data_IF_634752595605
#
_entry.id   IF_634752595605
#
_cell.length_a   1.000
_cell.length_b   1.000
_cell.length_c   1.000
_cell.angle_alpha   90.00
_cell.angle_beta   90.00
_cell.angle_gamma   90.00
#
_symmetry.space_group_name_H-M   'P 1'
#
loop_
_entity.id
_entity.type
_entity.pdbx_description
1 polymer ?
#
# COMPACT_ATOMS: atom_id res chain seq x y z
N UNK A 1 -0.47 -11.18 -13.75
CA UNK A 1 -1.15 -11.76 -12.91
C UNK A 1 -1.99 -10.91 -12.02
N UNK A 2 -2.80 -11.57 -11.08
CA UNK A 2 -3.76 -10.18 -10.39
C UNK A 2 -3.51 -10.56 -8.93
N UNK A 3 -3.08 -10.05 -7.68
CA UNK A 3 -3.48 -10.94 -6.55
C UNK A 3 -4.32 -9.67 -5.66
N UNK A 4 -5.52 -10.08 -4.47
CA UNK A 4 -5.99 -9.20 -4.02
C UNK A 4 -5.01 -8.44 -2.93
N UNK A 5 -4.15 -8.29 -2.41
CA UNK A 5 -3.34 -7.50 -2.05
C UNK A 5 -1.98 -7.35 -2.39
N UNK A 6 -1.48 -5.93 -2.10
CA UNK A 6 -0.26 -5.49 -2.72
C UNK A 6 0.97 -6.42 -1.76
N UNK A 7 0.74 -7.05 -0.80
CA UNK A 7 1.87 -7.87 0.08
C UNK A 7 2.20 -9.40 -0.76
N UNK A 8 0.96 -9.93 -1.13
CA UNK A 8 1.08 -10.82 -1.41
C UNK A 8 1.07 -10.78 -3.22
N UNK A 9 1.18 -9.85 -4.02
CA UNK A 9 1.19 -9.04 -5.02
C UNK A 9 2.48 -8.97 -5.05
N UNK A 10 3.32 -8.76 -4.31
CA UNK A 10 4.78 -8.28 -4.52
C UNK A 10 5.92 -9.88 -3.63
N UNK A 11 5.38 -10.45 -3.15
CA UNK A 11 5.85 -11.58 -2.75
C UNK A 11 5.80 -13.07 -4.46
N UNK A 12 5.08 -13.08 -4.76
CA UNK A 12 4.63 -13.58 -6.45
C UNK A 12 5.22 -13.22 -7.26
N UNK A 13 5.68 -11.87 -7.06
CA UNK A 13 6.04 -10.68 -8.33
C UNK A 13 7.76 -11.10 -8.28
N UNK A 14 8.35 -11.87 -6.70
CA UNK A 14 9.66 -12.03 -6.46
C UNK A 14 9.94 -13.24 -7.27
N UNK A 15 9.24 -14.04 -6.67
CA UNK A 15 9.52 -15.43 -7.17
C UNK A 15 9.16 -15.41 -8.83
N UNK A 16 7.76 -15.18 -9.30
CA UNK A 16 7.78 -15.13 -10.73
C UNK A 16 9.20 -14.27 -11.19
N UNK A 17 9.71 -13.33 -10.98
CA UNK A 17 11.05 -12.56 -11.77
C UNK A 17 11.83 -13.75 -11.27
N UNK A 18 12.38 -14.47 -10.31
CA UNK A 18 13.45 -15.30 -10.37
C UNK A 18 13.63 -16.62 -11.07
N UNK A 19 12.21 -16.82 -11.52
CA UNK A 19 11.75 -17.97 -12.84
C UNK A 19 11.78 -17.40 -14.21
N UNK A 20 11.83 -15.85 -14.04
CA UNK A 20 11.82 -15.66 -15.37
C UNK A 20 13.38 -14.97 -15.50
N UNK A 21 14.42 -15.10 -14.45
CA UNK A 21 16.03 -15.07 -14.67
C UNK A 21 16.58 -16.19 -15.14
N UNK A 22 16.19 -17.44 -14.19
CA UNK A 22 16.42 -18.46 -14.57
C UNK A 22 16.36 -19.00 -16.11
N UNK A 23 15.25 -18.73 -16.75
CA UNK A 23 14.63 -18.62 -17.93
C UNK A 23 15.78 -17.78 -19.06
N UNK A 24 16.25 -16.89 -18.52
CA UNK A 24 17.17 -15.69 -19.17
C UNK A 24 16.16 -14.90 -19.97
N UNK A 25 15.18 -14.70 -19.50
CA UNK A 25 13.87 -14.31 -20.22
C UNK A 25 13.84 -12.83 -19.73
N UNK A 26 14.44 -12.13 -18.31
CA UNK A 26 14.71 -10.98 -18.47
C UNK A 26 16.49 -11.02 -17.44
N UNK A 27 17.36 -9.76 -17.52
CA UNK A 27 18.22 -9.28 -17.45
C UNK A 27 18.84 -10.06 -15.83
N UNK A 28 20.24 -10.70 -15.62
CA UNK A 28 20.61 -11.66 -14.60
C UNK A 28 21.05 -10.17 -13.26
N UNK A 29 21.43 -9.18 -13.76
CA UNK A 29 21.90 -8.36 -13.17
C UNK A 29 20.82 -7.39 -12.30
N UNK A 30 20.77 -7.50 -10.93
CA UNK A 30 19.96 -6.27 -10.14
C UNK A 30 20.71 -4.87 -10.42
N UNK A 31 19.80 -4.14 -10.34
CA UNK A 31 19.88 -2.74 -9.54
C UNK A 31 19.17 -2.31 -8.54
N UNK A 32 19.48 -1.23 -7.91
CA UNK A 32 18.68 -1.25 -6.39
C UNK A 32 18.11 0.05 -6.37
N UNK A 33 16.96 0.58 -6.76
CA UNK A 33 16.47 1.75 -7.30
C UNK A 33 15.27 1.76 -5.71
N UNK A 34 15.61 3.39 -5.61
CA UNK A 34 14.85 3.88 -5.11
C UNK A 34 13.56 4.61 -4.89
N UNK A 35 12.97 3.85 -4.56
CA UNK A 35 11.08 3.88 -4.93
C UNK A 35 10.71 4.64 -3.90
N UNK A 36 9.34 5.47 -4.29
CA UNK A 36 7.94 6.21 -3.32
C UNK A 36 7.26 5.06 -2.98
N UNK A 37 7.00 4.71 -2.35
CA UNK A 37 5.15 4.04 -2.06
C UNK A 37 4.39 4.83 -0.99
N UNK A 38 3.67 4.84 -1.82
CA UNK A 38 2.42 5.70 -1.36
C UNK A 38 1.90 5.18 0.39
N UNK A 39 1.49 5.73 1.66
CA UNK A 39 1.11 5.27 2.48
C UNK A 39 -0.88 5.10 2.09
N UNK A 40 -1.67 4.12 1.96
CA UNK A 40 -2.97 3.86 1.50
C UNK A 40 -3.37 4.68 2.75
N UNK A 41 -3.59 6.06 3.24
CA UNK A 41 -4.12 6.80 4.26
C UNK A 41 -5.17 7.21 3.83
N UNK A 42 -6.48 7.28 4.03
CA UNK A 42 -7.41 7.73 4.04
C UNK A 42 -7.44 9.44 4.19
N UNK A 43 -8.58 10.45 3.47
CA UNK A 43 -8.32 11.34 3.79
C UNK A 43 -8.23 12.00 5.16
N UNK A 44 -9.20 11.14 6.33
CA UNK A 44 -9.47 11.27 7.66
C UNK A 44 -7.77 11.61 8.23
N UNK A 45 -7.15 10.07 7.71
CA UNK A 45 -5.88 9.34 8.67
C UNK A 45 -4.85 10.25 8.14
N UNK A 46 -4.49 11.09 6.81
CA UNK A 46 -3.77 11.82 6.50
C UNK A 46 -3.65 13.12 7.42
N UNK A 47 -4.50 13.41 8.56
CA UNK A 47 -4.90 14.78 8.86
C UNK A 47 -3.51 13.87 10.75
N UNK A 48 -3.47 12.89 10.87
CA UNK A 48 -2.61 12.81 12.15
C UNK A 48 -1.05 13.11 12.28
N UNK A 49 -1.40 13.60 12.39
CA UNK A 49 0.72 14.03 12.77
C UNK A 49 1.16 12.46 12.65
N UNK A 50 0.68 11.55 13.53
CA UNK A 50 1.80 10.12 13.57
C UNK A 50 2.01 10.06 12.43
N UNK A 51 1.86 10.32 11.01
CA UNK A 51 2.13 9.07 10.15
C UNK A 51 3.10 10.09 9.20
N UNK A 52 3.48 11.70 9.79
CA UNK A 52 4.77 12.40 9.24
C UNK A 52 6.26 12.18 10.19
N UNK A 53 6.72 10.67 10.52
CA UNK A 53 7.52 10.30 10.51
C UNK A 53 8.89 10.98 9.70
N UNK A 54 10.08 11.56 10.71
CA UNK A 54 11.15 11.98 10.02
C UNK A 54 11.81 11.18 8.73
N UNK A 55 12.11 11.65 7.62
CA UNK A 55 12.47 10.73 6.47
C UNK A 55 11.55 10.27 5.65
N UNK A 56 9.97 10.59 5.70
CA UNK A 56 9.01 9.90 4.75
C UNK A 56 8.44 11.19 4.20
N UNK A 57 7.91 11.00 2.85
CA UNK A 57 7.85 12.13 2.05
C UNK A 57 6.91 12.67 1.44
N UNK A 58 6.35 13.95 1.93
CA UNK A 58 5.00 14.53 1.20
C UNK A 58 5.01 14.81 -0.31
N UNK A 59 4.23 14.14 -0.99
CA UNK A 59 3.89 14.71 -2.56
C UNK A 59 2.69 15.35 -2.61
N UNK A 60 2.78 16.86 -2.93
CA UNK A 60 1.34 17.75 -3.30
C UNK A 60 1.24 17.42 -4.67
N UNK A 61 -0.44 17.08 -4.36
CA UNK A 61 -0.89 16.83 -5.79
C UNK A 61 -1.64 18.37 -6.34
N UNK A 62 -1.87 19.54 -5.41
CA UNK A 62 -2.48 20.71 -5.40
C UNK A 62 -1.68 21.42 -4.36
N UNK A 63 -1.83 23.03 -4.95
CA UNK A 63 -1.19 23.67 -4.60
C UNK A 63 -1.93 23.95 -3.14
N UNK A 64 -1.35 24.06 -2.23
CA UNK A 64 -1.34 24.46 -0.81
C UNK A 64 -1.32 25.02 0.20
N UNK A 65 -1.13 25.24 1.31
CA UNK A 65 -1.16 26.57 2.58
C UNK A 65 0.06 26.21 2.45
N UNK A 66 0.62 27.55 2.64
CA UNK A 66 2.20 27.29 2.89
C UNK A 66 3.11 27.38 1.97
N UNK A 67 2.51 27.51 0.72
CA UNK A 67 3.02 27.93 -0.66
C UNK A 67 3.86 26.52 -1.45
N UNK A 68 3.36 25.14 -1.26
CA UNK A 68 4.18 24.12 -1.94
C UNK A 68 3.25 24.03 -3.00
N UNK A 69 4.24 23.26 -4.32
CA UNK A 69 2.92 23.40 -5.19
C UNK A 69 2.75 22.08 -6.24
N UNK A 70 1.77 21.75 -7.38
CA UNK A 70 1.76 20.24 -7.51
C UNK A 70 3.22 19.75 -7.86
N UNK A 71 2.86 18.40 -7.76
CA UNK A 71 4.11 17.65 -8.24
C UNK A 71 5.62 17.98 -7.45
N UNK A 72 5.62 19.04 -6.19
CA UNK A 72 6.79 18.88 -4.98
C UNK A 72 6.96 17.47 -4.45
N UNK A 73 7.70 17.28 -4.21
CA UNK A 73 7.94 16.20 -3.27
C UNK A 73 8.48 16.75 -2.36
N UNK A 74 8.81 16.61 -0.65
CA UNK A 74 9.50 17.15 0.32
C UNK A 74 9.36 15.95 1.49
N UNK A 75 10.84 16.35 1.79
CA UNK A 75 11.35 14.92 2.97
C UNK A 75 10.82 15.72 4.67
N UNK A 76 10.16 14.70 5.17
CA UNK A 76 9.74 14.68 6.28
C UNK A 76 11.22 15.57 7.37
N UNK A 77 11.05 16.41 7.97
CA UNK A 77 12.32 16.76 8.97
C UNK A 77 11.93 16.20 10.30
N UNK A 78 11.04 17.02 10.85
CA UNK A 78 10.78 16.93 12.01
C UNK A 78 9.34 17.35 12.24
N UNK A 79 8.27 16.65 13.18
CA UNK A 79 7.56 16.59 13.55
C UNK A 79 6.77 17.09 15.06
N UNK A 80 6.01 18.13 15.02
CA UNK A 80 5.60 18.78 16.64
C UNK A 80 4.28 18.44 16.66
N UNK A 81 3.84 18.98 17.52
CA UNK A 81 2.13 18.99 17.84
C UNK A 81 1.20 18.93 17.19
N UNK A 82 1.37 20.02 15.97
CA UNK A 82 0.56 21.27 15.44
C UNK A 82 0.71 21.22 13.75
N UNK A 83 2.33 21.04 13.45
CA UNK A 83 2.91 21.15 12.00
C UNK A 83 3.97 20.10 11.81
N UNK A 84 4.11 19.94 10.66
CA UNK A 84 5.64 18.98 10.22
C UNK A 84 6.24 19.76 9.48
N UNK A 85 7.42 19.83 9.92
CA UNK A 85 8.46 21.01 9.15
C UNK A 85 8.84 19.71 8.01
N UNK A 86 9.26 20.31 6.77
CA UNK A 86 9.00 19.53 5.47
C UNK A 86 10.42 19.96 4.87
N UNK A 87 11.39 19.66 4.17
CA UNK A 87 12.69 19.56 3.41
C UNK A 87 12.91 19.81 2.47
N UNK A 88 13.19 20.75 1.28
CA UNK A 88 13.38 20.31 0.12
C UNK A 88 14.30 20.95 -0.56
N UNK A 89 15.75 20.85 -0.90
CA UNK A 89 17.17 21.17 -1.68
C UNK A 89 17.33 22.01 -0.89
N UNK A 90 17.61 22.33 0.65
CA UNK A 90 18.30 23.26 1.65
C UNK A 90 17.13 24.23 2.17
N UNK A 91 15.99 24.33 1.69
CA UNK A 91 14.74 24.94 1.88
C UNK A 91 13.60 23.98 2.78
N UNK A 92 13.37 24.85 3.79
CA UNK A 92 12.46 24.72 5.00
C UNK A 92 11.28 25.41 5.34
N UNK A 93 10.20 24.70 5.35
CA UNK A 93 8.65 25.13 5.33
C UNK A 93 8.45 24.52 6.31
N UNK A 94 6.96 24.99 7.12
CA UNK A 94 6.09 24.13 7.82
C UNK A 94 5.12 23.81 7.08
N UNK A 95 4.30 22.67 7.50
CA UNK A 95 3.50 22.07 6.93
C UNK A 95 2.15 21.71 7.86
N UNK A 96 0.93 22.53 7.69
CA UNK A 96 -0.17 21.94 9.10
C UNK A 96 -1.08 20.91 7.97
N UNK A 97 -1.12 19.47 7.92
CA UNK A 97 -1.68 18.87 7.15
C UNK A 97 -3.36 19.16 7.81
N UNK A 98 -4.06 19.61 6.54
CA UNK A 98 -5.66 20.10 6.63
C UNK A 98 -6.78 19.32 6.14
N UNK A 99 -8.22 19.37 5.93
CA UNK A 99 -8.82 18.91 5.53
C UNK A 99 -8.73 19.56 3.85
N UNK A 100 -7.94 20.77 3.57
CA UNK A 100 -8.07 21.19 2.21
C UNK A 100 -6.85 21.04 1.63
N UNK A 101 -6.82 20.37 0.62
CA UNK A 101 -5.87 20.08 -0.41
C UNK A 101 -5.48 18.63 -0.46
N UNK A 102 -4.97 18.54 -1.48
CA UNK A 102 -4.55 16.83 -1.94
C UNK A 102 -2.82 16.37 -1.69
N UNK A 103 -2.62 15.29 -1.25
CA UNK A 103 -1.40 15.16 -0.86
C UNK A 103 -1.08 13.73 -0.70
N UNK A 104 -0.12 13.25 -0.83
CA UNK A 104 0.37 11.69 -0.40
C UNK A 104 1.28 11.77 0.76
N UNK A 105 1.43 10.84 1.57
CA UNK A 105 2.53 10.30 2.42
C UNK A 105 3.40 9.08 1.64
N UNK A 106 4.57 9.40 1.55
CA UNK A 106 5.35 8.95 0.51
C UNK A 106 6.37 7.67 1.59
N UNK A 107 6.49 6.35 1.52
CA UNK A 107 7.80 5.73 2.70
C UNK A 107 8.86 5.38 1.24
N UNK A 108 10.09 5.74 1.24
CA UNK A 108 10.91 5.66 0.66
C UNK A 108 11.59 4.00 1.13
N UNK A 109 11.36 3.28 -0.07
CA UNK A 109 12.15 2.20 -0.25
C UNK A 109 12.86 1.37 -1.18
N UNK A 110 13.78 0.35 -1.08
CA UNK A 110 14.45 -0.02 -2.62
C UNK A 110 14.06 -0.92 -3.07
N UNK A 111 14.08 -0.97 -4.42
CA UNK A 111 13.30 -2.10 -4.93
C UNK A 111 14.56 -2.76 -6.39
N UNK A 112 14.84 -4.02 -6.23
CA UNK A 112 15.60 -4.05 -7.22
C UNK A 112 14.90 -4.64 -8.44
N UNK A 113 15.51 -3.78 -9.49
CA UNK A 113 15.07 -3.80 -10.78
C UNK A 113 16.43 -4.37 -12.09
N UNK A 114 16.09 -5.34 -13.25
CA UNK A 114 16.71 -5.40 -13.88
C UNK A 114 16.26 -5.17 -15.73
N UNK A 115 17.42 -5.42 -16.27
CA UNK A 115 16.79 -4.92 -18.02
C UNK A 115 15.64 -6.10 -18.37
N UNK A 116 14.65 -6.14 -18.78
CA UNK A 116 13.40 -6.82 -19.13
C UNK A 116 12.15 -6.74 -18.27
N UNK A 117 12.48 -6.07 -16.71
CA UNK A 117 11.39 -6.38 -15.67
C UNK A 117 10.19 -5.37 -16.41
N UNK A 118 9.10 -5.87 -16.12
CA UNK A 118 7.64 -5.14 -16.12
C UNK A 118 7.74 -4.10 -15.04
N UNK A 119 7.77 -3.03 -15.20
CA UNK A 119 7.56 -1.99 -13.80
C UNK A 119 6.40 -1.71 -14.29
N UNK A 120 5.07 -1.03 -12.88
CA UNK A 120 4.24 -0.45 -12.63
C UNK A 120 4.28 0.66 -11.97
N UNK A 121 4.00 1.93 -12.74
CA UNK A 121 3.70 3.30 -12.75
C UNK A 121 2.52 3.27 -10.87
N UNK A 122 2.81 3.67 -9.64
CA UNK A 122 1.74 3.78 -8.93
C UNK A 122 1.84 5.02 -8.67
N UNK A 123 1.58 5.88 -9.18
CA UNK A 123 0.92 7.24 -9.43
C UNK A 123 1.42 8.43 -10.42
N UNK A 124 0.56 9.22 -11.16
CA UNK A 124 0.77 9.80 -12.31
C UNK A 124 1.80 11.06 -12.20
N UNK A 125 3.21 11.00 -13.07
CA UNK A 125 3.69 12.41 -12.32
C UNK A 125 4.85 12.65 -13.85
N UNK A 126 5.35 13.49 -14.10
CA UNK A 126 5.76 14.00 -15.76
C UNK A 126 7.28 14.30 -14.74
N UNK A 127 7.97 14.14 -15.99
CA UNK A 127 9.80 14.10 -15.80
C UNK A 127 9.98 14.66 -17.43
N UNK A 128 10.34 16.22 -17.53
CA UNK A 128 10.84 16.53 -19.06
C UNK A 128 9.56 16.13 -19.78
N UNK A 129 9.86 16.12 -20.90
CA UNK A 129 8.35 15.27 -21.83
C UNK A 129 7.78 14.51 -21.85
N UNK A 130 7.97 13.68 -20.69
CA UNK A 130 7.92 11.91 -20.46
C UNK A 130 6.82 11.78 -19.73
N UNK A 131 5.31 11.81 -19.68
CA UNK A 131 4.17 11.34 -19.04
C UNK A 131 3.95 10.28 -18.46
N UNK A 132 3.95 9.91 -17.47
CA UNK A 132 3.70 8.61 -16.44
C UNK A 132 2.15 8.60 -16.09
N UNK A 133 1.55 7.61 -16.38
CA UNK A 133 0.03 7.66 -16.07
C UNK A 133 0.08 6.59 -14.87
N UNK A 134 -0.85 6.50 -13.38
CA UNK A 134 -0.90 5.77 -12.84
C UNK A 134 -1.37 4.45 -13.63
N UNK A 135 -0.93 3.35 -12.90
CA UNK A 135 -1.12 1.98 -13.21
C UNK A 135 -0.22 1.69 -14.74
N UNK A 136 0.04 2.93 -15.43
CA UNK A 136 1.01 2.41 -16.74
C UNK A 136 1.94 1.05 -16.57
N UNK A 137 2.22 0.21 -17.18
CA UNK A 137 3.00 -1.01 -17.20
C UNK A 137 3.85 -0.43 -18.14
N UNK A 138 5.78 -0.58 -18.35
CA UNK A 138 5.88 -0.67 -18.98
C UNK A 138 7.32 -1.52 -18.66
N UNK A 139 8.33 -1.52 -19.53
CA UNK A 139 8.87 -2.99 -19.72
C UNK A 139 10.41 -1.90 -19.96
N UNK A 140 11.48 -2.04 -18.78
CA UNK A 140 12.86 -1.77 -18.44
C UNK A 140 13.29 -2.84 -19.89
N UNK A 141 14.01 -1.30 -20.55
CA UNK A 141 15.09 -1.70 -21.97
C UNK A 141 16.61 -1.24 -21.05
N UNK A 142 16.80 -0.43 -20.72
CA UNK A 142 18.10 0.00 -20.20
C UNK A 142 18.42 0.80 -18.80
N UNK A 143 18.96 0.44 -17.92
CA UNK A 143 19.29 0.99 -16.67
C UNK A 143 20.98 1.71 -16.97
N UNK A 144 20.62 3.10 -16.31
CA UNK A 144 21.93 4.17 -16.43
C UNK A 144 21.97 4.40 -14.64
N UNK A 145 22.97 4.95 -14.58
CA UNK A 145 23.44 5.36 -12.84
C UNK A 145 22.44 6.57 -12.93
N UNK A 146 21.71 6.85 -13.31
CA UNK A 146 20.34 8.01 -13.21
C UNK A 146 18.59 7.72 -13.25
N UNK A 147 19.34 6.85 -14.52
CA UNK A 147 17.38 6.83 -14.93
C UNK A 147 17.57 5.41 -15.39
N UNK A 148 16.25 5.11 -15.57
CA UNK A 148 15.48 3.97 -16.10
C UNK A 148 14.55 4.09 -17.36
N UNK A 149 15.57 3.80 -18.40
CA UNK A 149 14.83 3.99 -19.99
C UNK A 149 13.65 2.95 -20.17
N UNK A 150 12.64 2.55 -20.50
CA UNK A 150 11.45 1.88 -20.77
C UNK A 150 12.01 1.35 -22.46
N UNK A 151 10.85 0.84 -23.26
CA UNK A 151 10.87 0.34 -24.28
C UNK A 151 10.43 0.97 -25.25
N UNK A 152 8.96 1.71 -24.73
CA UNK A 152 8.54 2.96 -25.60
C UNK A 152 9.52 4.15 -25.83
N UNK A 153 10.69 3.96 -25.42
CA UNK A 153 11.84 5.11 -24.95
C UNK A 153 11.46 6.58 -24.18
N UNK A 154 10.32 6.33 -22.95
CA UNK A 154 10.28 7.26 -21.91
C UNK A 154 11.70 6.96 -20.99
N UNK A 155 12.05 8.00 -20.59
CA UNK A 155 13.13 8.06 -19.09
C UNK A 155 12.21 8.64 -17.85
N UNK A 156 12.58 7.68 -16.70
CA UNK A 156 12.64 8.41 -15.62
C UNK A 156 13.77 8.36 -14.21
N UNK A 157 13.33 9.03 -13.65
CA UNK A 157 14.94 8.79 -12.72
C UNK A 157 14.87 7.87 -11.56
N UNK A 158 15.94 7.17 -11.35
CA UNK A 158 15.92 5.66 -9.94
C UNK A 158 15.61 6.30 -8.91
N UNK A 159 16.04 7.67 -8.40
CA UNK A 159 15.75 8.36 -7.11
C UNK A 159 14.13 8.89 -6.87
N UNK A 160 13.17 8.31 -6.13
CA UNK A 160 12.18 8.96 -5.93
C UNK A 160 11.05 8.74 -6.69
N UNK A 161 11.38 7.59 -7.62
CA UNK A 161 10.68 6.83 -8.95
C UNK A 161 9.38 6.55 -7.87
N UNK A 162 8.30 6.64 -8.55
CA UNK A 162 6.92 6.05 -8.00
C UNK A 162 6.24 4.55 -8.47
N UNK A 163 7.02 3.71 -8.58
CA UNK A 163 6.91 2.92 -9.31
C UNK A 163 6.85 1.18 -8.27
N UNK A 164 6.38 0.15 -8.74
CA UNK A 164 6.00 -1.48 -8.34
C UNK A 164 6.70 -2.22 -9.29
N UNK A 165 6.86 -3.20 -9.24
CA UNK A 165 6.84 -4.71 -9.90
C UNK A 165 5.19 -4.63 -10.41
N UNK A 166 5.37 -4.80 -11.88
CA UNK A 166 4.43 -4.75 -12.77
C UNK A 166 3.70 -5.66 -13.32
N UNK A 167 4.43 -7.31 -12.99
CA UNK A 167 4.05 -8.53 -13.31
C UNK A 167 3.11 -9.49 -12.23
N UNK A 168 3.06 -9.16 -11.31
CA UNK A 168 1.59 -9.17 -10.34
C UNK A 168 1.02 -8.10 -9.52
N UNK A 169 0.09 -7.51 -10.08
CA UNK A 169 -0.80 -6.37 -10.03
C UNK A 169 -2.04 -6.49 -9.04
N UNK A 170 -2.43 -5.50 -8.33
CA UNK A 170 -3.77 -5.71 -7.36
C UNK A 170 -5.28 -5.96 -8.37
N UNK A 171 -5.90 -6.27 -8.06
CA UNK A 171 -7.59 -6.50 -8.95
C UNK A 171 -7.72 -4.93 -8.71
N UNK A 172 -7.44 -3.80 -8.28
CA UNK A 172 -8.22 -2.39 -8.71
C UNK A 172 -7.24 -1.99 -9.46
N UNK A 173 -6.19 -2.30 -9.72
CA UNK A 173 -4.32 -1.68 -10.46
C UNK A 173 -4.78 -2.34 -11.94
N UNK A 174 -5.76 -3.45 -12.13
CA UNK A 174 -6.20 -4.45 -13.07
C UNK A 174 -7.71 -3.55 -14.00
N UNK A 175 -8.13 -2.95 -13.24
CA UNK A 175 -9.16 -2.08 -13.88
C UNK A 175 -8.75 -1.54 -15.64
N UNK A 176 -9.84 -1.30 -16.27
CA UNK A 176 -9.38 -0.91 -17.31
C UNK A 176 -8.81 -1.54 -18.01
N UNK A 177 -8.23 -2.59 -17.72
CA UNK A 177 -6.88 -3.61 -18.46
C UNK A 177 -7.93 -4.74 -19.04
N UNK A 178 -7.83 -5.60 -20.45
CA UNK A 178 -8.44 -6.91 -20.92
C UNK A 178 -7.26 -7.65 -21.68
N UNK A 179 -6.52 -8.32 -21.26
CA UNK A 179 -5.53 -9.39 -21.99
C UNK A 179 -6.63 -10.63 -22.26
N UNK A 180 -5.83 -11.48 -23.07
CA UNK A 180 -5.94 -12.46 -23.49
C UNK A 180 -6.53 -13.88 -22.45
N UNK A 181 -4.99 -13.95 -21.67
CA UNK A 181 -5.15 -14.66 -20.22
C UNK A 181 -4.89 -13.83 -18.69
N UNK A 182 -5.44 -14.31 -17.90
CA UNK A 182 -5.39 -14.13 -16.65
C UNK A 182 -4.90 -15.08 -15.69
N UNK A 183 -4.02 -15.09 -14.86
CA UNK A 183 -4.29 -15.68 -13.48
C UNK A 183 -3.97 -15.02 -12.26
N UNK A 184 -4.59 -15.67 -11.50
CA UNK A 184 -5.39 -14.97 -10.17
C UNK A 184 -5.26 -15.85 -8.97
N UNK A 185 -4.32 -15.08 -8.12
CA UNK A 185 -4.54 -15.39 -6.86
C UNK A 185 -5.64 -15.68 -6.09
N UNK A 186 -6.28 -16.36 -5.51
CA UNK A 186 -7.56 -16.05 -4.87
C UNK A 186 -7.88 -15.95 -3.50
N UNK A 187 -6.40 -16.14 -2.71
CA UNK A 187 -6.87 -16.06 -1.47
C UNK A 187 -7.59 -14.71 -1.08
N UNK A 188 -8.86 -14.64 -0.39
CA UNK A 188 -8.84 -13.49 0.49
C UNK A 188 -9.57 -12.29 -0.63
N UNK A 189 -10.06 -13.05 -1.50
CA UNK A 189 -11.01 -12.19 -3.00
C UNK A 189 -12.14 -12.36 -2.05
N UNK A 190 -12.85 -11.36 -2.14
CA UNK A 190 -14.64 -11.01 -2.81
C UNK A 190 -14.74 -10.84 -3.56
N UNK A 191 -16.54 -10.85 -3.42
CA UNK A 191 -16.97 -10.76 -4.41
C UNK A 191 -16.73 -9.87 -5.98
N UNK A 192 -16.33 -8.70 -5.06
CA UNK A 192 -15.67 -7.69 -6.07
C UNK A 192 -14.55 -7.85 -7.03
N UNK A 193 -13.92 -8.15 -5.86
CA UNK A 193 -11.89 -8.47 -6.33
C UNK A 193 -12.04 -9.48 -7.26
N UNK A 194 -13.05 -10.46 -6.78
CA UNK A 194 -13.30 -11.73 -7.66
C UNK A 194 -13.70 -11.31 -9.16
N UNK A 195 -14.90 -10.84 -9.71
CA UNK A 195 -15.84 -10.25 -10.86
C UNK A 195 -14.89 -9.72 -11.32
N UNK A 196 -14.15 -8.21 -10.97
CA UNK A 196 -12.48 -7.32 -11.38
C UNK A 196 -11.99 -8.08 -12.08
N UNK A 197 -11.24 -9.46 -11.30
CA UNK A 197 -10.50 -10.24 -12.23
C UNK A 197 -10.68 -10.99 -12.92
N UNK A 198 -11.53 -11.82 -13.03
CA UNK A 198 -12.82 -12.38 -14.23
C UNK A 198 -13.08 -11.56 -15.54
N UNK A 199 -13.27 -10.48 -15.19
CA UNK A 199 -13.56 -9.24 -16.54
C UNK A 199 -12.48 -8.72 -16.75
N UNK A 200 -11.06 -9.64 -16.81
CA UNK A 200 -10.02 -9.18 -17.38
C UNK A 200 -9.72 -10.02 -18.43
N UNK A 201 -10.12 -10.95 -18.40
CA UNK A 201 -9.15 -12.14 -19.23
C UNK A 201 -10.49 -12.25 -20.71
N UNK A 202 -9.84 -12.27 -21.63
CA UNK A 202 -10.82 -12.56 -22.63
C UNK A 202 -10.89 -14.34 -23.17
N UNK A 203 -9.86 -14.73 -22.89
CA UNK A 203 -10.18 -16.17 -23.55
C UNK A 203 -9.96 -17.15 -21.87
N UNK A 204 -9.15 -17.00 -21.17
CA UNK A 204 -9.15 -17.86 -20.33
C UNK A 204 -8.88 -17.47 -19.12
N UNK A 205 -8.86 -18.04 -18.04
CA UNK A 205 -8.36 -17.45 -16.78
C UNK A 205 -8.09 -18.81 -15.89
N UNK A 206 -7.26 -18.83 -14.74
CA UNK A 206 -6.45 -19.17 -14.37
C UNK A 206 -6.88 -19.02 -12.37
N UNK A 207 -7.10 -19.75 -11.69
CA UNK A 207 -7.44 -19.26 -10.43
C UNK A 207 -7.00 -20.55 -9.58
N UNK A 208 -6.02 -19.29 -8.81
CA UNK A 208 -4.74 -20.80 -7.49
C UNK A 208 -5.54 -20.17 -6.48
N UNK A 209 -5.96 -21.08 -5.46
CA UNK A 209 -6.31 -20.80 -3.72
C UNK A 209 -5.70 -21.62 -3.11
N UNK A 210 -5.33 -21.93 -1.93
CA UNK A 210 -5.30 -22.97 -0.41
C UNK A 210 -6.42 -23.60 -0.62
N UNK A 211 -7.40 -22.99 -0.67
CA UNK A 211 -8.77 -23.84 -0.15
C UNK A 211 -10.45 -23.33 -0.78
N UNK A 212 -10.48 -24.41 -1.97
CA UNK A 212 -11.92 -23.65 -3.27
C UNK A 212 -12.74 -23.30 -1.81
N UNK A 213 -13.36 -23.89 -0.82
CA UNK A 213 -14.77 -23.98 0.34
C UNK A 213 -14.51 -22.77 0.62
N UNK A 214 -13.53 -21.60 0.94
CA UNK A 214 -13.10 -20.44 1.50
C UNK A 214 -13.42 -19.54 0.70
N UNK A 215 -12.93 -20.10 -0.81
CA UNK A 215 -13.17 -19.15 -1.85
C UNK A 215 -15.00 -19.20 -2.27
N UNK A 216 -14.97 -20.15 -2.38
CA UNK A 216 -16.59 -20.42 -3.06
C UNK A 216 -17.30 -19.28 -1.70
N UNK A 217 -17.23 -19.45 -0.54
CA UNK A 217 -17.89 -18.88 0.50
C UNK A 217 -17.69 -17.02 0.64
N UNK A 218 -16.34 -16.80 0.24
CA UNK A 218 -15.80 -15.47 -0.17
C UNK A 218 -16.13 -14.58 -1.42
N UNK A 219 -16.42 -15.03 -2.26
CA UNK A 219 -17.10 -14.75 -3.33
C UNK A 219 -18.47 -14.72 -3.20
N UNK A 220 -19.18 -15.45 -2.55
CA UNK A 220 -20.44 -15.33 -2.50
C UNK A 220 -21.40 -13.90 -1.83
N UNK A 221 -20.69 -14.09 -0.98
CA UNK A 221 -20.60 -12.76 -0.14
C UNK A 221 -20.15 -11.58 -0.85
N UNK A 222 -21.58 -10.74 -0.65
CA UNK A 222 -21.87 -9.44 -1.38
C UNK A 222 -20.58 -8.88 -0.43
N UNK A 223 -19.71 -7.73 -1.59
CA UNK A 223 -18.54 -7.20 -0.65
C UNK A 223 -19.29 -6.20 0.02
N UNK A 224 -19.43 -5.92 1.46
CA UNK A 224 -20.06 -5.22 2.38
C UNK A 224 -18.87 -4.05 2.35
N UNK A 225 -19.03 -3.07 2.33
CA UNK A 225 -18.38 -1.58 2.48
C UNK A 225 -18.86 -1.62 3.81
N UNK A 226 -18.15 -1.91 4.86
CA UNK A 226 -18.15 -1.72 6.18
C UNK A 226 -18.27 -0.06 6.63
N UNK A 227 -18.77 0.19 6.55
CA UNK A 227 -19.39 1.90 7.12
C UNK A 227 -17.75 2.05 7.90
N UNK A 228 -16.98 3.27 8.18
CA UNK A 228 -16.49 3.54 9.30
C UNK A 228 -16.53 3.64 10.83
N UNK A 229 -18.18 4.20 10.55
CA UNK A 229 -18.73 4.22 11.54
C UNK A 229 -19.30 2.05 12.65
N UNK A 230 -19.56 1.17 11.41
CA UNK A 230 -19.47 0.18 11.38
C UNK A 230 -18.20 -0.63 12.24
N UNK A 231 -16.94 -0.25 11.66
CA UNK A 231 -15.76 -1.09 12.15
C UNK A 231 -15.29 -0.32 13.34
N UNK A 232 -16.03 1.12 13.69
CA UNK A 232 -15.59 1.69 15.00
C UNK A 232 -16.78 0.99 16.21
N UNK A 233 -17.95 0.71 15.12
CA UNK A 233 -18.68 -0.01 16.70
C UNK A 233 -18.08 -1.50 16.62
N UNK A 234 -17.92 -2.37 15.91
CA UNK A 234 -17.61 -3.70 16.10
C UNK A 234 -16.18 -3.22 16.61
N UNK A 235 -15.37 -2.16 16.17
CA UNK A 235 -14.00 -2.44 17.97
C UNK A 235 -14.44 -1.80 19.00
N UNK A 236 -15.55 -1.49 19.05
CA UNK A 236 -15.93 -1.04 20.48
C UNK A 236 -16.16 -2.30 21.53
N UNK A 237 -17.19 -2.90 20.40
CA UNK A 237 -18.20 -4.27 20.70
C UNK A 237 -16.96 -5.23 21.43
N UNK A 238 -15.62 -5.11 20.57
CA UNK A 238 -15.07 -6.22 20.72
C UNK A 238 -13.77 -5.82 21.92
N UNK A 239 -13.77 -4.26 22.50
CA UNK A 239 -13.44 -3.85 23.96
C UNK A 239 -14.18 -3.89 25.07
N UNK A 240 -15.49 -3.59 24.98
CA UNK A 240 -16.22 -4.02 25.78
C UNK A 240 -16.59 -5.83 26.27
N UNK A 241 -16.16 -6.63 25.30
CA UNK A 241 -16.23 -8.39 25.57
C UNK A 241 -14.96 -8.41 25.88
N UNK A 242 -13.96 -7.66 25.65
CA UNK A 242 -12.40 -8.04 26.34
C UNK A 242 -12.27 -7.51 27.83
N UNK A 243 -13.20 -6.72 27.71
CA UNK A 243 -13.17 -5.15 29.59
C UNK A 243 -14.38 -7.13 29.98
N UNK A 244 -15.13 -7.12 29.94
CA UNK A 244 -16.13 -8.03 30.54
C UNK A 244 -15.32 -9.34 30.76
N UNK A 245 -14.55 -9.90 29.67
CA UNK A 245 -13.92 -10.85 30.63
C UNK A 245 -12.58 -11.28 31.27
N UNK A 246 -12.09 -10.11 31.71
CA UNK A 246 -11.03 -9.57 32.37
C UNK A 246 -11.56 -9.40 33.99
N UNK A 247 -12.85 -8.70 34.16
CA UNK A 247 -13.51 -7.92 35.23
C UNK A 247 -13.60 -9.56 36.29
N UNK A 248 -14.04 -10.72 35.71
CA UNK A 248 -14.78 -11.66 36.76
C UNK A 248 -13.34 -12.12 37.83
N UNK A 249 -12.34 -12.01 37.82
CA UNK A 249 -11.54 -12.77 38.75
C UNK A 249 -10.85 -11.32 39.54
N UNK A 250 -10.96 -10.40 39.65
CA UNK A 250 -10.54 -8.84 40.37
C UNK A 250 -11.53 -8.57 41.52
N UNK A 251 -12.74 -9.05 41.26
CA UNK A 251 -14.24 -8.44 42.42
C UNK A 251 -13.90 -9.96 43.25
N UNK A 252 -13.85 -11.64 43.18
CA UNK A 252 -13.71 -12.60 43.23
C UNK A 252 -12.24 -12.01 44.46
N UNK A 253 -11.12 -11.93 44.34
CA UNK A 253 -9.93 -11.89 44.76
C UNK A 253 -10.60 -11.16 46.16
N UNK A 254 -10.72 -9.59 45.56
CA UNK A 254 -11.40 -8.74 46.70
C UNK A 254 -12.25 -9.17 47.81
N UNK A 255 -13.48 -9.94 47.68
CA UNK A 255 -14.09 -10.47 48.71
C UNK A 255 -13.39 -11.72 49.54
N UNK A 256 -12.65 -12.30 49.05
CA UNK A 256 -11.84 -13.28 49.67
C UNK A 256 -10.92 -13.06 50.86
N UNK A 257 -10.24 -11.44 50.79
CA UNK A 257 -9.21 -10.94 51.30
C UNK A 257 -9.62 -10.49 52.63
N UNK A 258 -11.41 -9.83 52.41
CA UNK A 258 -12.19 -8.95 53.08
C UNK A 258 -13.16 -10.21 54.56
N UNK A 259 -12.63 -11.62 53.94
CA UNK A 259 -13.50 -12.58 54.70
C UNK A 259 -12.36 -13.16 55.54
N UNK A 260 -11.38 -13.07 55.24
CA UNK A 260 -9.67 -13.66 55.74
C UNK A 260 -9.61 -12.50 56.96
N UNK A 261 -10.21 -11.14 57.10
CA UNK A 261 -9.34 -9.84 57.55
C UNK A 261 -10.45 -10.03 59.09
N UNK A 262 -11.68 -10.52 59.48
CA UNK A 262 -12.66 -10.25 59.91
C UNK A 262 -12.10 -11.81 61.01
N UNK A 263 -11.37 -12.49 61.34
CA UNK A 263 -11.15 -13.58 62.25
C UNK A 263 -11.26 -13.10 64.14
N UNK A 264 -12.59 -13.29 64.19
CA UNK A 264 -12.88 -12.96 65.61
C UNK A 264 -12.78 -14.44 65.98
N UNK A 265 -11.32 -13.91 67.24
CA UNK A 265 -11.14 -14.92 68.46
C UNK A 265 -12.18 -15.34 69.23
N UNK A 266 -12.50 -16.53 69.36
CA UNK A 266 -12.96 -17.15 70.58
C UNK A 266 -12.15 -18.09 71.06
#
# INVERSE_FOLDING_TARGET
>A
MISPRHEEARKVAAVVRQQLKAEGAIGAEDHAVNVLRRLDLGPEVCRDLLHYAPGRVVGFHTRTAGGFKPGEKWTVRETNCETVTLERSGKVRQFKPSAKGKWDVLVSSTMQVCIGDQIRVTGGFREGRNVFENNDIAEVREITDTELVLQDGRRMRQDGARIDQGVCITSHASQCRTVDQVVVLADGADAKAWYVSLSRARESMHAYTRNKADLRQSVMQPGERKSLWELVQALQRSKVQTRDRAMPNLWAAHQAEIVHGMGIER
#
